data_IF_253529314276
#
_entry.id   IF_253529314276
#
_cell.length_a   1.000
_cell.length_b   1.000
_cell.length_c   1.000
_cell.angle_alpha   90.00
_cell.angle_beta   90.00
_cell.angle_gamma   90.00
#
_symmetry.space_group_name_H-M   'P 1'
#
loop_
_entity.id
_entity.type
_entity.pdbx_description
1 polymer ?
#
# COMPACT_ATOMS: atom_id res chain seq x y z
N UNK A 1 -8.76 40.20 -37.79
CA UNK A 1 -8.92 39.84 -36.40
C UNK A 1 -8.84 38.58 -36.17
N UNK A 2 -7.36 38.18 -34.97
CA UNK A 2 -7.34 36.69 -34.84
C UNK A 2 -8.45 35.97 -34.27
N UNK A 3 -9.69 35.01 -34.92
CA UNK A 3 -10.57 34.44 -34.02
C UNK A 3 -10.23 33.38 -33.23
N UNK A 4 -9.95 33.10 -32.30
CA UNK A 4 -9.71 32.51 -31.43
C UNK A 4 -10.83 31.25 -30.65
N UNK A 5 -10.47 30.02 -31.38
CA UNK A 5 -11.61 29.19 -31.57
C UNK A 5 -12.04 28.59 -30.28
N UNK A 6 -13.39 29.03 -29.16
CA UNK A 6 -13.65 28.12 -28.31
C UNK A 6 -12.57 26.72 -28.15
N UNK A 7 -12.74 26.16 -29.11
CA UNK A 7 -12.29 24.50 -29.02
C UNK A 7 -10.98 24.64 -28.66
N UNK A 8 -10.38 25.05 -29.34
CA UNK A 8 -8.71 25.38 -29.40
C UNK A 8 -7.87 25.49 -28.10
N UNK A 9 -9.21 26.61 -27.52
CA UNK A 9 -8.87 27.14 -26.06
C UNK A 9 -8.80 26.00 -25.25
N UNK A 10 -9.57 25.20 -25.09
CA UNK A 10 -10.26 24.15 -24.12
C UNK A 10 -9.00 22.62 -24.23
N UNK A 11 -8.38 22.81 -25.71
CA UNK A 11 -7.54 21.58 -26.15
C UNK A 11 -6.27 21.86 -25.56
N UNK A 12 -5.66 23.27 -25.84
CA UNK A 12 -4.68 23.77 -25.51
C UNK A 12 -4.33 23.82 -23.69
N UNK A 13 -5.12 24.46 -23.09
CA UNK A 13 -5.15 24.41 -21.44
C UNK A 13 -5.00 22.47 -21.15
N UNK A 14 -6.09 21.55 -21.79
CA UNK A 14 -6.36 20.26 -21.45
C UNK A 14 -4.82 19.60 -21.33
N UNK A 15 -4.67 19.76 -22.87
CA UNK A 15 -2.87 19.42 -23.38
C UNK A 15 -1.83 20.00 -22.28
N UNK A 16 -1.87 21.15 -21.99
CA UNK A 16 -1.02 22.25 -21.13
C UNK A 16 -1.16 21.30 -19.41
N UNK A 17 -2.29 21.23 -19.10
CA UNK A 17 -2.48 20.27 -17.59
C UNK A 17 -2.16 19.16 -18.14
N UNK A 18 -2.15 18.31 -19.01
CA UNK A 18 -1.60 16.94 -18.80
C UNK A 18 0.13 17.21 -19.10
N UNK A 19 0.58 17.91 -19.61
CA UNK A 19 2.33 18.11 -19.53
C UNK A 19 2.22 18.63 -18.40
N UNK A 20 1.52 19.38 -18.00
CA UNK A 20 2.33 20.11 -16.30
C UNK A 20 2.50 19.10 -15.33
N UNK A 21 1.52 17.94 -15.41
CA UNK A 21 1.59 16.83 -14.50
C UNK A 21 3.28 16.07 -14.24
N UNK A 22 3.92 16.37 -15.46
CA UNK A 22 5.97 15.32 -15.80
C UNK A 22 6.09 16.54 -14.61
N UNK A 23 6.15 17.46 -13.93
CA UNK A 23 7.03 18.51 -13.53
C UNK A 23 6.50 18.42 -11.70
N UNK A 24 4.95 17.78 -11.85
CA UNK A 24 4.25 17.98 -10.22
C UNK A 24 3.63 16.53 -10.33
N UNK A 25 4.41 15.54 -10.19
CA UNK A 25 4.01 13.74 -9.75
C UNK A 25 2.39 13.91 -8.58
N UNK A 26 1.35 13.55 -9.01
CA UNK A 26 0.29 13.60 -8.50
C UNK A 26 -0.89 13.26 -8.85
N UNK A 27 -0.69 12.77 -10.34
CA UNK A 27 -1.79 12.16 -10.91
C UNK A 27 -3.34 13.25 -11.26
N UNK A 28 -3.25 14.20 -10.82
CA UNK A 28 -4.42 15.56 -9.91
C UNK A 28 -4.55 16.16 -11.60
N UNK A 29 -3.42 16.96 -11.88
CA UNK A 29 -3.53 17.54 -13.51
C UNK A 29 -3.81 16.76 -14.88
N UNK A 30 -3.21 15.21 -14.44
CA UNK A 30 -4.04 14.92 -15.50
C UNK A 30 -5.94 14.18 -15.63
N UNK A 31 -6.60 14.31 -14.53
CA UNK A 31 -7.51 14.40 -14.34
C UNK A 31 -8.58 15.68 -14.89
N UNK A 32 -7.81 16.47 -14.66
CA UNK A 32 -8.23 17.92 -15.28
C UNK A 32 -8.03 18.54 -16.68
N UNK A 33 -7.09 17.92 -17.06
CA UNK A 33 -6.47 17.78 -18.34
C UNK A 33 -7.50 16.79 -18.96
N UNK A 34 -8.13 15.67 -18.60
CA UNK A 34 -8.90 14.87 -19.70
C UNK A 34 -10.05 15.50 -19.55
N UNK A 35 -10.51 16.19 -18.45
CA UNK A 35 -12.34 16.89 -18.51
C UNK A 35 -12.05 18.06 -19.38
N UNK A 36 -11.19 18.60 -19.58
CA UNK A 36 -10.53 19.69 -20.43
C UNK A 36 -10.66 19.35 -21.89
N UNK A 37 -10.05 18.39 -22.63
CA UNK A 37 -10.02 17.99 -23.57
C UNK A 37 -11.49 17.36 -24.15
N UNK A 38 -11.97 16.24 -22.60
CA UNK A 38 -13.41 16.35 -23.23
C UNK A 38 -14.36 17.50 -23.50
N UNK A 39 -14.18 18.32 -22.89
CA UNK A 39 -15.25 19.36 -23.06
C UNK A 39 -14.71 20.30 -24.46
N UNK A 40 -13.27 20.63 -25.31
CA UNK A 40 -13.14 20.81 -26.06
C UNK A 40 -13.38 19.93 -27.72
N UNK A 41 -13.51 18.79 -27.32
CA UNK A 41 -14.30 17.58 -28.12
C UNK A 41 -15.76 17.72 -28.18
N UNK A 42 -16.94 18.64 -26.92
CA UNK A 42 -18.20 18.61 -27.08
C UNK A 42 -18.72 20.16 -28.04
N UNK A 43 -17.61 20.99 -27.88
CA UNK A 43 -17.54 22.25 -28.12
C UNK A 43 -17.41 22.04 -29.60
N UNK A 44 -16.16 20.97 -30.20
CA UNK A 44 -16.53 20.50 -31.88
C UNK A 44 -17.72 19.59 -32.21
N UNK A 45 -18.14 19.15 -31.18
CA UNK A 45 -19.73 18.22 -31.77
C UNK A 45 -20.84 18.86 -32.05
N UNK A 46 -20.81 20.32 -31.15
CA UNK A 46 -22.63 20.38 -30.12
C UNK A 46 -22.50 22.33 -30.82
N UNK A 47 -21.11 22.97 -30.71
CA UNK A 47 -20.98 24.40 -30.53
C UNK A 47 -21.73 25.13 -29.65
N UNK A 48 -22.02 24.63 -28.35
CA UNK A 48 -22.98 24.94 -27.05
C UNK A 48 -22.13 26.35 -26.65
N UNK A 49 -23.47 26.77 -25.99
CA UNK A 49 -22.74 28.26 -25.81
C UNK A 49 -22.14 28.13 -24.58
N UNK A 50 -20.79 29.49 -24.52
CA UNK A 50 -20.16 29.40 -23.01
C UNK A 50 -20.85 28.89 -21.94
N UNK A 51 -21.52 28.80 -21.60
CA UNK A 51 -21.88 28.92 -20.02
C UNK A 51 -22.31 27.14 -19.92
N UNK A 52 -22.72 26.53 -21.24
CA UNK A 52 -22.77 24.81 -21.19
C UNK A 52 -21.66 24.49 -21.41
N UNK A 53 -20.23 25.34 -21.81
CA UNK A 53 -18.83 24.58 -21.77
C UNK A 53 -18.43 24.91 -20.49
N UNK A 54 -18.50 25.69 -20.06
CA UNK A 54 -18.18 26.16 -18.37
C UNK A 54 -18.59 24.57 -17.33
N UNK A 55 -19.56 24.72 -17.51
CA UNK A 55 -20.88 23.51 -16.60
C UNK A 55 -20.22 22.83 -17.02
N UNK A 56 -19.94 22.14 -18.03
CA UNK A 56 -19.68 20.52 -18.41
C UNK A 56 -18.16 20.45 -18.06
N UNK A 57 -17.23 21.42 -18.06
CA UNK A 57 -16.06 21.85 -17.43
C UNK A 57 -16.19 21.37 -16.26
N UNK A 58 -16.92 22.08 -15.65
CA UNK A 58 -16.73 22.06 -14.16
C UNK A 58 -17.79 20.57 -13.47
N UNK A 59 -18.20 20.10 -14.13
CA UNK A 59 -18.51 18.68 -13.76
C UNK A 59 -17.95 17.63 -14.14
N UNK A 60 -17.29 17.33 -15.17
CA UNK A 60 -16.49 16.34 -15.83
C UNK A 60 -15.12 16.65 -14.60
N UNK A 61 -14.35 17.82 -14.33
CA UNK A 61 -13.55 17.80 -13.45
C UNK A 61 -13.69 17.52 -12.08
N UNK A 62 -15.03 17.23 -11.48
CA UNK A 62 -15.41 17.39 -10.72
C UNK A 62 -15.50 15.77 -10.52
N UNK A 63 -16.27 15.33 -11.48
CA UNK A 63 -16.46 13.85 -11.62
C UNK A 63 -15.18 12.92 -11.45
N UNK A 64 -14.20 13.58 -12.61
CA UNK A 64 -12.83 12.87 -12.41
C UNK A 64 -11.86 12.75 -10.93
N UNK A 65 -12.41 13.91 -10.30
CA UNK A 65 -11.69 14.25 -8.85
C UNK A 65 -12.02 13.10 -8.17
N UNK A 66 -13.05 13.00 -8.51
CA UNK A 66 -14.14 12.21 -7.08
C UNK A 66 -13.88 10.42 -7.53
N UNK A 67 -13.78 10.48 -8.61
CA UNK A 67 -13.28 8.76 -9.25
C UNK A 67 -11.99 8.96 -9.34
N UNK A 68 -10.93 9.67 -9.27
CA UNK A 68 -9.24 9.44 -8.66
C UNK A 68 -9.33 9.53 -7.09
N UNK A 69 -9.80 9.99 -6.58
CA UNK A 69 -9.90 10.26 -4.82
C UNK A 69 -10.64 8.57 -4.52
N UNK A 70 -11.63 7.99 -5.34
CA UNK A 70 -12.37 6.87 -4.98
C UNK A 70 -11.44 5.31 -5.33
N UNK A 71 -10.77 5.73 -5.98
CA UNK A 71 -9.30 4.87 -6.88
C UNK A 71 -8.22 4.63 -5.68
N UNK A 72 -7.55 6.00 -5.25
CA UNK A 72 -6.85 6.05 -3.82
C UNK A 72 -7.35 5.32 -2.85
N UNK A 73 -8.77 5.74 -2.73
CA UNK A 73 -9.06 4.89 -1.08
C UNK A 73 -9.66 3.27 -1.34
N UNK A 74 -9.69 2.65 -2.35
CA UNK A 74 -9.74 1.45 -3.14
C UNK A 74 -8.50 1.31 -2.05
N UNK A 75 -8.46 -0.35 -1.15
CA UNK A 75 -7.20 -0.78 -0.58
C UNK A 75 -7.04 -1.17 -1.74
N UNK A 76 -5.47 -0.85 -2.07
CA UNK A 76 -4.45 -1.64 -3.33
C UNK A 76 -4.28 -3.33 -2.42
N UNK A 77 -5.48 -3.96 -3.16
CA UNK A 77 -5.13 -5.60 -2.44
C UNK A 77 -3.42 -5.90 -3.10
N UNK A 78 -2.65 -5.14 -3.14
CA UNK A 78 -1.28 -6.04 -2.67
C UNK A 78 -1.65 -7.60 -2.16
N UNK A 79 -1.26 -8.61 -2.67
CA UNK A 79 -0.97 -9.92 -1.90
C UNK A 79 0.61 -9.41 -1.48
N UNK A 80 0.68 -9.05 -0.26
CA UNK A 80 1.96 -9.58 0.55
C UNK A 80 3.33 -9.61 0.02
N UNK A 81 3.58 -7.81 0.46
CA UNK A 81 4.78 -7.34 -0.21
C UNK A 81 5.18 -6.35 0.84
N UNK A 82 4.70 -6.47 1.78
CA UNK A 82 4.91 -4.65 2.60
C UNK A 82 3.99 -5.53 4.51
N UNK A 83 4.03 -7.08 4.54
CA UNK A 83 3.81 -7.40 6.01
C UNK A 83 5.36 -7.74 6.16
N UNK A 84 6.53 -7.31 7.10
CA UNK A 84 7.65 -8.37 7.23
C UNK A 84 7.67 -8.88 8.43
N UNK A 85 6.23 -9.44 8.44
CA UNK A 85 5.30 -10.39 9.53
C UNK A 85 4.99 -11.65 8.90
N UNK A 86 5.19 -11.44 7.50
CA UNK A 86 4.31 -13.09 7.07
C UNK A 86 5.50 -14.04 6.57
N UNK A 87 6.71 -13.37 6.68
CA UNK A 87 8.40 -14.01 6.19
C UNK A 87 8.56 -14.99 7.10
N UNK A 88 8.69 -14.28 8.73
CA UNK A 88 9.42 -14.92 9.18
C UNK A 88 8.35 -15.59 10.67
N UNK A 89 7.54 -15.15 10.99
CA UNK A 89 6.18 -16.70 11.67
C UNK A 89 6.30 -17.71 10.60
N UNK A 90 6.26 -18.61 11.63
CA UNK A 90 7.03 -20.05 11.51
C UNK A 90 8.54 -20.63 11.31
N UNK A 91 9.46 -19.50 11.08
CA UNK A 91 10.65 -19.67 11.44
C UNK A 91 11.30 -19.94 12.72
N UNK A 92 12.33 -20.69 12.76
CA UNK A 92 13.14 -21.28 14.43
C UNK A 92 13.95 -20.36 14.60
N UNK A 93 14.22 -19.94 15.38
CA UNK A 93 15.17 -19.00 15.83
C UNK A 93 16.05 -19.20 17.14
N UNK A 94 16.79 -19.24 17.25
CA UNK A 94 17.92 -19.05 18.20
C UNK A 94 17.79 -18.24 19.36
N UNK A 95 17.34 -18.67 20.71
CA UNK A 95 17.76 -17.74 22.18
C UNK A 95 18.87 -17.17 22.26
N UNK A 96 19.42 -15.82 22.06
CA UNK A 96 20.51 -15.61 22.88
C UNK A 96 20.66 -15.15 23.84
N UNK A 97 19.58 -14.05 24.35
CA UNK A 97 19.84 -13.61 25.67
C UNK A 97 17.71 -13.05 26.26
N UNK A 98 17.88 -13.94 27.21
CA UNK A 98 16.40 -13.29 27.72
C UNK A 98 16.53 -13.02 29.51
N UNK A 99 15.95 -12.16 29.74
CA UNK A 99 15.82 -11.66 30.96
C UNK A 99 14.23 -11.05 31.34
N UNK A 100 13.95 -12.51 32.17
CA UNK A 100 12.25 -12.83 31.94
C UNK A 100 11.80 -13.51 30.47
N UNK A 101 10.13 -12.22 30.35
CA UNK A 101 9.65 -12.64 29.06
C UNK A 101 10.45 -11.99 27.80
N UNK A 102 11.05 -10.84 28.25
CA UNK A 102 12.20 -10.30 26.82
C UNK A 102 13.29 -10.38 26.73
N UNK A 103 14.02 -10.51 25.29
CA UNK A 103 15.31 -10.92 24.97
C UNK A 103 15.53 -10.91 23.63
N UNK A 104 16.60 -11.36 22.65
CA UNK A 104 16.84 -11.39 21.72
C UNK A 104 17.21 -12.77 21.39
N UNK A 105 17.08 -12.81 19.88
CA UNK A 105 17.22 -14.65 19.29
C UNK A 105 17.76 -13.90 17.85
N UNK A 106 18.56 -14.82 17.30
CA UNK A 106 18.85 -14.70 16.24
C UNK A 106 17.99 -15.81 15.44
N UNK A 107 17.67 -15.27 14.31
CA UNK A 107 17.30 -15.51 13.18
C UNK A 107 17.79 -15.33 11.86
N UNK A 108 18.42 -17.07 11.51
CA UNK A 108 19.42 -16.81 10.63
C UNK A 108 20.53 -16.20 10.76
N UNK A 109 21.02 -14.97 10.06
CA UNK A 109 22.62 -14.18 10.32
C UNK A 109 22.32 -12.97 11.04
N UNK A 110 20.83 -12.72 11.63
CA UNK A 110 20.39 -11.49 12.06
C UNK A 110 19.66 -11.75 13.58
N UNK A 111 19.77 -10.49 14.21
CA UNK A 111 19.79 -10.66 15.98
C UNK A 111 18.83 -9.79 15.79
N UNK A 112 17.39 -10.29 16.26
CA UNK A 112 16.06 -9.44 16.90
C UNK A 112 15.84 -9.22 18.04
N UNK A 113 15.27 -8.49 18.43
CA UNK A 113 14.33 -8.46 19.81
C UNK A 113 13.33 -9.47 19.70
N UNK A 114 13.16 -9.85 21.14
CA UNK A 114 12.12 -11.08 21.40
C UNK A 114 11.53 -10.69 22.27
N UNK A 115 9.82 -11.43 22.70
CA UNK A 115 9.01 -11.40 23.77
C UNK A 115 8.47 -13.07 23.67
N UNK A 116 8.46 -13.24 24.56
CA UNK A 116 7.93 -14.88 24.59
C UNK A 116 6.44 -14.54 24.72
N UNK A 117 5.93 -15.47 24.04
CA UNK A 117 3.99 -15.77 24.24
C UNK A 117 3.64 -15.75 25.28
N UNK A 118 2.65 -15.29 25.46
CA UNK A 118 2.00 -15.49 26.81
C UNK A 118 1.83 -17.10 27.51
N UNK A 119 2.36 -17.02 28.84
CA UNK A 119 2.76 -18.15 29.15
C UNK A 119 3.61 -19.30 28.65
N UNK A 120 4.56 -18.73 27.69
CA UNK A 120 5.67 -19.62 27.77
C UNK A 120 6.69 -19.61 28.84
N UNK A 121 7.15 -20.57 29.07
CA UNK A 121 8.56 -20.58 30.24
C UNK A 121 9.92 -19.89 29.72
N UNK A 122 10.68 -19.34 30.66
CA UNK A 122 11.71 -18.39 30.17
C UNK A 122 13.18 -19.55 29.43
N UNK A 123 13.39 -19.52 28.19
CA UNK A 123 14.28 -20.57 27.90
C UNK A 123 15.33 -20.66 27.91
N UNK A 124 16.02 -21.45 28.40
CA UNK A 124 17.47 -21.72 28.29
C UNK A 124 18.38 -20.86 27.19
N UNK A 125 19.61 -20.61 27.35
CA UNK A 125 20.56 -19.72 26.58
C UNK A 125 20.49 -20.89 25.36
N UNK A 126 20.85 -20.52 24.03
CA UNK A 126 20.69 -21.67 22.73
C UNK A 126 19.55 -22.28 22.56
N UNK A 127 18.18 -22.26 23.30
CA UNK A 127 17.35 -22.97 22.96
C UNK A 127 16.53 -22.85 21.82
N UNK A 128 16.01 -23.91 20.92
CA UNK A 128 15.09 -23.32 19.99
C UNK A 128 13.96 -22.80 20.32
N UNK A 129 13.02 -21.82 20.02
CA UNK A 129 12.07 -21.16 19.72
C UNK A 129 11.58 -20.79 18.17
N UNK A 130 10.30 -20.93 18.18
CA UNK A 130 9.55 -20.97 16.95
C UNK A 130 8.88 -19.20 17.40
N UNK A 131 8.71 -18.89 15.95
CA UNK A 131 8.13 -17.26 15.10
C UNK A 131 7.04 -17.54 15.37
N UNK A 132 5.51 -17.09 16.43
CA UNK A 132 4.72 -17.18 16.15
C UNK A 132 3.80 -16.13 16.11
N UNK A 133 4.84 -14.64 16.19
CA UNK A 133 3.72 -13.84 15.60
C UNK A 133 5.27 -12.63 15.77
N UNK A 134 4.88 -11.30 14.97
CA UNK A 134 5.31 -10.34 14.56
C UNK A 134 4.68 -8.74 15.81
N UNK A 135 5.08 -8.52 16.50
CA UNK A 135 4.79 -6.60 17.10
C UNK A 135 5.95 -5.79 16.77
N UNK A 136 5.60 -5.27 15.81
CA UNK A 136 6.42 -4.28 15.19
C UNK A 136 7.60 -4.45 14.81
N UNK A 137 8.60 -4.53 15.83
CA UNK A 137 10.12 -5.10 15.55
C UNK A 137 9.97 -6.10 16.41
N UNK A 138 9.17 -6.38 17.09
CA UNK A 138 9.50 -7.64 18.42
C UNK A 138 9.25 -9.11 17.91
N UNK A 139 10.07 -9.78 17.81
CA UNK A 139 9.43 -10.94 17.29
C UNK A 139 8.55 -11.39 18.91
N UNK A 140 7.63 -12.53 18.10
CA UNK A 140 6.49 -13.27 19.29
C UNK A 140 7.38 -14.81 18.95
N UNK A 141 7.81 -15.07 20.09
CA UNK A 141 8.28 -16.33 20.18
C UNK A 141 7.85 -17.26 21.00
N UNK A 142 7.86 -18.65 21.00
CA UNK A 142 7.74 -20.00 21.57
C UNK A 142 8.45 -20.78 21.74
N UNK A 143 8.66 -21.78 22.91
CA UNK A 143 9.72 -23.16 23.21
C UNK A 143 9.24 -24.08 21.57
N UNK A 144 10.18 -24.37 20.73
CA UNK A 144 9.65 -25.36 19.77
C UNK A 144 9.66 -26.57 20.47
N UNK A 145 8.70 -27.04 20.14
CA UNK A 145 7.92 -28.35 20.83
C UNK A 145 9.40 -29.15 20.20
N UNK A 146 10.00 -30.44 20.93
CA UNK A 146 10.44 -31.31 20.21
C UNK A 146 9.74 -32.00 19.56
N UNK A 147 10.22 -32.36 18.20
CA UNK A 147 9.59 -33.38 16.96
C UNK A 147 9.98 -34.75 17.83
N UNK A 148 9.44 -35.35 18.43
CA UNK A 148 9.72 -36.72 19.16
C UNK A 148 9.02 -36.99 20.60
N UNK A 149 7.64 -37.12 19.94
CA UNK A 149 7.33 -38.00 20.56
C UNK A 149 6.18 -39.04 20.00
N UNK A 150 6.38 -39.79 19.01
CA UNK A 150 5.48 -41.16 18.43
C UNK A 150 5.31 -41.62 19.91
N UNK A 151 3.82 -41.61 19.65
CA UNK A 151 3.19 -42.55 20.90
C UNK A 151 3.77 -43.68 20.53
N UNK A 152 4.01 -44.33 21.57
CA UNK A 152 3.93 -45.99 21.76
C UNK A 152 2.63 -46.49 20.98
N UNK A 153 2.79 -47.10 19.88
CA UNK A 153 1.66 -47.91 19.96
C UNK A 153 1.02 -48.98 20.78
N UNK A 154 0.16 -49.01 21.06
CA UNK A 154 0.17 -50.07 22.25
C UNK A 154 -0.38 -51.19 21.24
N UNK A 155 0.17 -52.07 21.71
CA UNK A 155 0.05 -53.81 21.50
C UNK A 155 -1.25 -54.28 21.64
#
# INVERSE_FOLDING_TARGET
MITIEPALLWLAAGLTLLGAEVFIPGAFLMWVGLAALGTGGLVLAVTPGFAVQVSCFAVLSAASIAIALRLRRRPRARPGVNTPDSGLVGRTAQALSFRGREGRVRLGDSDWPAQLAAGAAVPEPDAILRVVGVRGLVLVVEPAKPAGMTEPSRA
#
